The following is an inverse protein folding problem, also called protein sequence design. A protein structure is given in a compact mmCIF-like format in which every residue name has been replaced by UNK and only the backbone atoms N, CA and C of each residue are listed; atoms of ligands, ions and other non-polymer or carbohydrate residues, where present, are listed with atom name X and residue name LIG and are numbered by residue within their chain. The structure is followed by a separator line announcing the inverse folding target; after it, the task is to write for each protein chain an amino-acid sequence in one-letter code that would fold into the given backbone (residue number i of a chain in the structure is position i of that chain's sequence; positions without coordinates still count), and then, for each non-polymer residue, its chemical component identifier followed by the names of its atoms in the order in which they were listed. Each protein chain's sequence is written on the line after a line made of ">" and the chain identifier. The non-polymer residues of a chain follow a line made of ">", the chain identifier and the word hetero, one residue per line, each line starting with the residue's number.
data_IF_492059950622
#
_entry.id   IF_492059950622
#
_cell.length_a   1.000
_cell.length_b   1.000
_cell.length_c   1.000
_cell.angle_alpha   90.00
_cell.angle_beta   90.00
_cell.angle_gamma   90.00
#
_symmetry.space_group_name_H-M   'P 1'
#
loop_
_entity.id
_entity.type
_entity.pdbx_description
1 polymer ?
2 non-polymer ?
3 non-polymer ?
4 water ?
#
# COMPACT_ATOMS: atom_id res chain seq x y z
N UNK A 9 -12.41 -28.70 -11.78
CA UNK A 9 -12.93 -27.46 -11.13
C UNK A 9 -12.69 -26.23 -12.00
N UNK A 10 -12.89 -25.02 -11.47
CA UNK A 10 -12.86 -23.83 -12.35
C UNK A 10 -11.50 -23.69 -13.05
N UNK A 11 -10.41 -23.86 -12.33
CA UNK A 11 -9.06 -23.53 -12.87
C UNK A 11 -8.28 -24.80 -13.25
N UNK A 12 -8.94 -25.95 -13.28
CA UNK A 12 -8.19 -27.16 -13.70
C UNK A 12 -7.78 -27.02 -15.18
N UNK A 13 -6.52 -27.36 -15.47
CA UNK A 13 -5.92 -27.28 -16.82
C UNK A 13 -5.97 -25.83 -17.32
N UNK A 14 -5.98 -24.86 -16.38
CA UNK A 14 -5.90 -23.43 -16.76
C UNK A 14 -4.80 -22.78 -15.94
N UNK A 15 -4.34 -21.63 -16.39
CA UNK A 15 -3.29 -20.91 -15.62
C UNK A 15 -3.70 -19.44 -15.39
N UNK A 16 -3.18 -18.89 -14.31
CA UNK A 16 -3.53 -17.54 -13.82
C UNK A 16 -2.26 -16.68 -13.92
N UNK A 17 -2.40 -15.47 -14.44
CA UNK A 17 -1.35 -14.44 -14.42
C UNK A 17 -1.78 -13.34 -13.47
N UNK A 18 -0.97 -13.13 -12.45
CA UNK A 18 -1.07 -11.95 -11.55
C UNK A 18 -0.07 -10.92 -12.04
N UNK A 19 -0.55 -9.70 -12.23
CA UNK A 19 0.29 -8.58 -12.69
C UNK A 19 0.63 -7.76 -11.45
N UNK A 20 1.87 -7.83 -11.03
CA UNK A 20 2.37 -7.07 -9.87
C UNK A 20 2.59 -7.96 -8.67
N UNK A 21 3.81 -7.88 -8.13
CA UNK A 21 4.25 -8.60 -6.93
C UNK A 21 4.37 -7.72 -5.74
N UNK A 22 3.37 -6.88 -5.50
CA UNK A 22 3.26 -6.17 -4.21
C UNK A 22 2.69 -7.15 -3.18
N UNK A 23 2.41 -6.65 -1.97
CA UNK A 23 1.87 -7.50 -0.90
C UNK A 23 0.55 -8.16 -1.35
N UNK A 24 -0.26 -7.45 -2.11
CA UNK A 24 -1.57 -8.00 -2.52
C UNK A 24 -1.38 -9.10 -3.57
N UNK A 25 -0.65 -8.82 -4.66
CA UNK A 25 -0.40 -9.84 -5.70
C UNK A 25 0.29 -11.06 -5.17
N UNK A 26 1.24 -10.91 -4.26
CA UNK A 26 1.97 -12.08 -3.76
C UNK A 26 1.04 -12.88 -2.85
N UNK A 27 0.21 -12.22 -2.08
CA UNK A 27 -0.79 -12.93 -1.24
C UNK A 27 -1.78 -13.70 -2.13
N UNK A 28 -2.28 -13.08 -3.17
CA UNK A 28 -3.17 -13.71 -4.15
C UNK A 28 -2.48 -14.96 -4.70
N UNK A 29 -1.20 -14.87 -5.05
CA UNK A 29 -0.47 -16.01 -5.64
C UNK A 29 -0.41 -17.17 -4.62
N UNK A 30 -0.08 -16.89 -3.37
CA UNK A 30 0.06 -17.95 -2.36
C UNK A 30 -1.30 -18.62 -2.15
N UNK A 31 -2.36 -17.85 -2.04
CA UNK A 31 -3.71 -18.41 -1.77
C UNK A 31 -4.18 -19.28 -2.95
N UNK A 32 -3.83 -18.95 -4.19
CA UNK A 32 -4.15 -19.80 -5.34
C UNK A 32 -3.19 -21.00 -5.39
N UNK A 33 -1.89 -20.77 -5.22
CA UNK A 33 -0.91 -21.85 -5.41
C UNK A 33 -1.14 -22.93 -4.36
N UNK A 34 -1.57 -22.58 -3.14
CA UNK A 34 -1.71 -23.60 -2.08
C UNK A 34 -2.94 -24.48 -2.37
N UNK A 35 -3.79 -24.08 -3.32
CA UNK A 35 -4.96 -24.84 -3.82
C UNK A 35 -4.61 -25.58 -5.10
N UNK A 36 -3.34 -25.70 -5.46
CA UNK A 36 -2.91 -26.47 -6.65
C UNK A 36 -3.12 -25.72 -7.96
N UNK A 37 -3.29 -24.41 -7.92
CA UNK A 37 -3.50 -23.63 -9.16
C UNK A 37 -2.14 -23.25 -9.75
N UNK A 38 -2.04 -23.38 -11.06
CA UNK A 38 -0.89 -22.93 -11.88
C UNK A 38 -0.96 -21.39 -11.98
N UNK A 39 -0.12 -20.70 -11.25
CA UNK A 39 -0.17 -19.22 -11.18
C UNK A 39 1.26 -18.70 -11.31
N UNK A 40 1.42 -17.62 -12.06
CA UNK A 40 2.68 -16.84 -12.17
C UNK A 40 2.38 -15.40 -11.79
N UNK A 41 3.36 -14.76 -11.17
CA UNK A 41 3.30 -13.33 -10.88
C UNK A 41 4.34 -12.66 -11.79
N UNK A 42 3.89 -11.64 -12.52
CA UNK A 42 4.79 -10.83 -13.36
C UNK A 42 5.06 -9.53 -12.63
N UNK A 43 6.32 -9.28 -12.30
CA UNK A 43 6.73 -8.11 -11.48
C UNK A 43 7.78 -7.29 -12.25
N UNK A 44 7.56 -6.00 -12.39
CA UNK A 44 8.47 -5.14 -13.19
C UNK A 44 9.84 -5.01 -12.54
N UNK A 45 9.92 -5.04 -11.21
CA UNK A 45 11.21 -4.94 -10.47
C UNK A 45 12.21 -5.94 -11.06
N UNK A 46 13.45 -5.50 -11.20
CA UNK A 46 14.55 -6.30 -11.81
C UNK A 46 14.84 -7.54 -10.95
N UNK A 47 14.87 -7.41 -9.63
CA UNK A 47 15.20 -8.60 -8.81
C UNK A 47 14.56 -8.48 -7.44
N UNK A 48 14.65 -9.56 -6.67
CA UNK A 48 13.96 -9.67 -5.36
C UNK A 48 14.67 -8.81 -4.32
N UNK A 49 15.89 -8.31 -4.60
CA UNK A 49 16.69 -7.52 -3.63
C UNK A 49 16.35 -6.02 -3.71
N UNK A 50 15.55 -5.59 -4.70
CA UNK A 50 15.05 -4.19 -4.82
C UNK A 50 14.53 -3.72 -3.45
N UNK A 51 15.08 -2.64 -2.91
CA UNK A 51 14.57 -2.09 -1.64
C UNK A 51 13.25 -1.34 -1.91
N UNK A 52 12.23 -1.59 -1.09
CA UNK A 52 10.90 -0.91 -1.20
C UNK A 52 10.93 0.29 -0.26
N UNK A 53 10.85 1.49 -0.82
CA UNK A 53 10.81 2.75 -0.05
C UNK A 53 9.41 2.85 0.56
N UNK A 54 9.32 3.31 1.80
CA UNK A 54 8.01 3.52 2.44
C UNK A 54 8.04 3.19 3.91
N UNK A 55 6.96 3.52 4.59
CA UNK A 55 6.77 3.18 6.00
C UNK A 55 6.42 1.72 6.16
N UNK A 56 6.09 1.34 7.38
CA UNK A 56 5.68 -0.04 7.68
C UNK A 56 4.22 -0.27 7.32
N UNK A 57 3.83 -1.55 7.22
CA UNK A 57 2.42 -1.92 7.08
C UNK A 57 2.01 -2.65 8.35
N UNK A 58 0.76 -2.54 8.71
CA UNK A 58 0.16 -3.29 9.86
C UNK A 58 -1.04 -4.07 9.33
N UNK A 59 -1.13 -5.35 9.66
CA UNK A 59 -2.26 -6.20 9.21
C UNK A 59 -3.31 -6.30 10.34
N UNK A 60 -4.57 -6.20 9.99
CA UNK A 60 -5.69 -6.12 10.96
C UNK A 60 -6.31 -7.51 11.12
N UNK A 61 -6.77 -7.82 12.32
CA UNK A 61 -7.64 -9.01 12.52
C UNK A 61 -8.84 -8.94 11.58
N UNK A 62 -9.25 -10.03 10.99
CA UNK A 62 -10.44 -10.05 10.13
C UNK A 62 -10.15 -9.65 8.69
N UNK A 63 -9.00 -9.04 8.38
CA UNK A 63 -8.68 -8.75 6.97
C UNK A 63 -7.27 -9.23 6.66
N UNK A 64 -6.27 -8.35 6.77
CA UNK A 64 -4.88 -8.73 6.46
C UNK A 64 -4.41 -9.93 7.24
N UNK A 65 -4.71 -10.00 8.54
CA UNK A 65 -4.31 -11.18 9.34
C UNK A 65 -5.07 -12.41 8.92
N UNK A 66 -6.29 -12.26 8.41
CA UNK A 66 -7.09 -13.43 7.98
C UNK A 66 -6.45 -14.04 6.74
N UNK A 67 -6.00 -13.21 5.81
CA UNK A 67 -5.30 -13.70 4.62
C UNK A 67 -4.02 -14.42 5.05
N UNK A 68 -3.23 -13.84 5.96
CA UNK A 68 -1.97 -14.51 6.39
C UNK A 68 -2.31 -15.84 7.09
N UNK A 69 -3.37 -15.87 7.89
CA UNK A 69 -3.81 -17.10 8.60
C UNK A 69 -4.17 -18.20 7.60
N UNK A 70 -4.96 -17.87 6.58
CA UNK A 70 -5.37 -18.84 5.53
C UNK A 70 -4.16 -19.35 4.79
N UNK A 71 -3.10 -18.54 4.68
CA UNK A 71 -1.86 -18.93 3.97
C UNK A 71 -0.89 -19.70 4.86
N UNK A 72 -1.17 -19.82 6.14
CA UNK A 72 -0.22 -20.48 7.08
C UNK A 72 0.95 -19.59 7.46
N UNK A 73 0.81 -18.27 7.38
CA UNK A 73 1.94 -17.34 7.56
C UNK A 73 1.67 -16.41 8.74
N UNK A 74 0.57 -16.59 9.48
CA UNK A 74 0.26 -15.59 10.54
C UNK A 74 1.42 -15.52 11.56
N UNK A 75 1.95 -16.67 12.01
CA UNK A 75 3.00 -16.63 13.04
C UNK A 75 4.26 -15.97 12.44
N UNK A 76 4.54 -16.21 11.17
CA UNK A 76 5.75 -15.64 10.51
C UNK A 76 5.62 -14.12 10.52
N UNK A 77 4.42 -13.60 10.26
CA UNK A 77 4.15 -12.14 10.33
C UNK A 77 4.38 -11.64 11.77
N UNK A 78 3.73 -12.26 12.75
CA UNK A 78 3.89 -11.88 14.17
C UNK A 78 5.39 -11.86 14.52
N UNK A 79 6.16 -12.83 14.04
CA UNK A 79 7.58 -12.99 14.46
C UNK A 79 8.40 -11.80 13.89
N UNK A 80 8.05 -11.25 12.72
CA UNK A 80 8.85 -10.20 12.07
C UNK A 80 8.23 -8.82 12.28
N UNK A 81 7.07 -8.74 12.92
CA UNK A 81 6.39 -7.46 13.15
C UNK A 81 6.71 -6.95 14.55
N UNK A 82 6.41 -5.69 14.77
CA UNK A 82 6.73 -4.94 16.00
C UNK A 82 5.50 -4.18 16.45
N UNK A 83 4.91 -4.56 17.60
CA UNK A 83 3.84 -3.78 18.19
C UNK A 83 4.41 -2.40 18.54
N UNK A 84 3.73 -1.32 18.20
CA UNK A 84 4.23 0.04 18.48
C UNK A 84 3.13 0.89 19.06
N UNK A 85 3.45 1.70 20.06
CA UNK A 85 2.50 2.70 20.57
C UNK A 85 2.50 3.93 19.68
N UNK A 86 1.73 4.94 20.10
CA UNK A 86 1.57 6.22 19.37
C UNK A 86 1.61 7.37 20.38
N UNK A 87 2.40 8.39 20.07
CA UNK A 87 2.47 9.69 20.78
C UNK A 87 1.87 10.71 19.86
N UNK A 88 1.01 11.54 20.42
CA UNK A 88 0.58 12.78 19.75
C UNK A 88 1.38 13.93 20.36
N UNK A 89 1.99 14.74 19.51
CA UNK A 89 2.79 15.93 19.91
C UNK A 89 2.23 17.17 19.24
N UNK A 90 2.49 18.33 19.85
CA UNK A 90 2.25 19.63 19.19
C UNK A 90 3.55 20.07 18.51
N UNK A 91 3.44 21.18 17.80
CA UNK A 91 4.50 21.81 17.01
C UNK A 91 5.61 22.27 17.97
N UNK A 92 5.33 22.37 19.28
CA UNK A 92 6.37 22.81 20.26
C UNK A 92 7.10 21.61 20.86
N UNK A 93 6.74 20.37 20.53
CA UNK A 93 7.41 19.21 21.10
C UNK A 93 6.77 18.71 22.38
N UNK A 94 5.62 19.25 22.76
CA UNK A 94 4.89 18.79 23.96
C UNK A 94 4.20 17.49 23.56
N UNK A 95 4.39 16.41 24.34
CA UNK A 95 3.61 15.14 24.15
C UNK A 95 2.24 15.40 24.75
N UNK A 96 1.20 15.40 23.92
CA UNK A 96 -0.19 15.64 24.35
C UNK A 96 -0.87 14.32 24.73
N UNK A 97 -0.43 13.17 24.19
CA UNK A 97 -1.02 11.84 24.45
C UNK A 97 0.03 10.77 24.19
N UNK A 98 0.09 9.75 25.04
CA UNK A 98 0.98 8.58 24.87
C UNK A 98 0.17 7.29 25.02
N UNK A 99 -0.01 6.52 23.95
CA UNK A 99 -0.81 5.27 24.04
C UNK A 99 0.18 4.14 23.80
N UNK A 100 0.69 3.53 24.88
CA UNK A 100 1.66 2.41 24.77
C UNK A 100 0.90 1.14 24.38
N UNK A 101 1.61 0.16 23.87
CA UNK A 101 0.95 -1.12 23.49
C UNK A 101 0.77 -1.96 24.76
N UNK A 102 -0.48 -2.28 25.07
CA UNK A 102 -0.83 -3.19 26.19
C UNK A 102 -0.71 -4.61 25.68
N UNK A 103 -0.15 -5.53 26.49
CA UNK A 103 0.18 -6.88 26.02
C UNK A 103 -1.07 -7.55 25.45
N UNK A 104 -2.27 -7.22 25.94
CA UNK A 104 -3.50 -7.88 25.42
C UNK A 104 -3.82 -7.45 23.98
N UNK A 105 -3.27 -6.31 23.53
CA UNK A 105 -3.51 -5.75 22.18
C UNK A 105 -2.28 -5.95 21.30
N UNK A 106 -1.28 -6.72 21.71
CA UNK A 106 0.02 -6.76 20.99
C UNK A 106 -0.13 -7.45 19.63
N UNK A 107 -1.19 -8.23 19.42
CA UNK A 107 -1.45 -8.95 18.15
C UNK A 107 -2.41 -8.16 17.25
N UNK A 108 -2.86 -6.99 17.71
CA UNK A 108 -3.94 -6.24 16.99
C UNK A 108 -3.50 -5.78 15.60
N UNK A 109 -2.32 -5.18 15.50
CA UNK A 109 -1.82 -4.65 14.20
C UNK A 109 -0.34 -4.32 14.32
N UNK A 110 0.53 -5.28 14.63
CA UNK A 110 1.93 -4.99 14.72
C UNK A 110 2.47 -4.51 13.36
N UNK A 111 3.48 -3.66 13.42
CA UNK A 111 4.12 -2.99 12.25
C UNK A 111 5.18 -3.89 11.63
N UNK A 112 5.11 -4.07 10.31
CA UNK A 112 6.09 -4.90 9.57
C UNK A 112 6.73 -4.08 8.45
N UNK A 113 8.03 -4.21 8.31
CA UNK A 113 8.80 -3.60 7.21
C UNK A 113 8.31 -4.21 5.86
N UNK A 114 8.19 -3.39 4.83
CA UNK A 114 7.63 -3.88 3.54
C UNK A 114 8.54 -4.93 2.89
N UNK A 115 9.85 -4.80 3.00
CA UNK A 115 10.76 -5.81 2.45
C UNK A 115 10.60 -7.12 3.25
N UNK A 116 10.43 -7.04 4.56
CA UNK A 116 10.22 -8.24 5.42
C UNK A 116 8.91 -8.93 4.99
N UNK A 117 7.84 -8.17 4.79
CA UNK A 117 6.56 -8.76 4.32
C UNK A 117 6.76 -9.37 2.93
N UNK A 118 7.46 -8.70 2.00
CA UNK A 118 7.69 -9.32 0.67
C UNK A 118 8.46 -10.63 0.83
N UNK A 119 9.47 -10.65 1.71
CA UNK A 119 10.32 -11.86 1.91
C UNK A 119 9.47 -13.01 2.44
N UNK A 120 8.56 -12.73 3.40
CA UNK A 120 7.68 -13.80 3.97
C UNK A 120 6.89 -14.41 2.81
N UNK A 121 6.28 -13.54 2.00
CA UNK A 121 5.39 -14.01 0.90
C UNK A 121 6.22 -14.71 -0.19
N UNK A 122 7.35 -14.15 -0.61
CA UNK A 122 8.19 -14.82 -1.63
C UNK A 122 8.67 -16.19 -1.12
N UNK A 123 9.11 -16.28 0.14
CA UNK A 123 9.65 -17.54 0.69
C UNK A 123 8.53 -18.58 0.70
N UNK A 124 7.26 -18.17 0.78
CA UNK A 124 6.09 -19.10 0.86
C UNK A 124 5.73 -19.65 -0.54
N UNK A 125 6.20 -19.06 -1.62
CA UNK A 125 5.83 -19.48 -2.98
C UNK A 125 6.79 -20.54 -3.49
N UNK A 126 6.36 -21.33 -4.47
CA UNK A 126 7.27 -22.27 -5.15
C UNK A 126 8.32 -21.48 -5.94
N UNK A 127 9.49 -22.08 -6.16
CA UNK A 127 10.56 -21.45 -6.98
C UNK A 127 9.99 -21.04 -8.33
N UNK A 128 10.38 -19.87 -8.81
CA UNK A 128 10.02 -19.40 -10.17
C UNK A 128 8.52 -19.08 -10.30
N UNK A 129 7.82 -18.85 -9.20
CA UNK A 129 6.41 -18.36 -9.29
C UNK A 129 6.44 -16.91 -9.79
N UNK A 130 7.32 -16.11 -9.22
CA UNK A 130 7.47 -14.68 -9.62
C UNK A 130 8.47 -14.62 -10.76
N UNK A 131 8.08 -13.98 -11.84
CA UNK A 131 8.94 -13.70 -13.01
C UNK A 131 9.30 -12.22 -12.91
N UNK A 132 10.57 -11.95 -12.60
CA UNK A 132 11.11 -10.60 -12.36
C UNK A 132 11.38 -9.93 -13.71
N UNK A 133 11.48 -8.61 -13.70
CA UNK A 133 11.81 -7.82 -14.89
C UNK A 133 10.76 -8.07 -15.97
N UNK A 134 9.48 -8.07 -15.56
CA UNK A 134 8.34 -8.26 -16.48
C UNK A 134 7.36 -7.12 -16.25
N UNK A 135 7.47 -6.10 -17.05
CA UNK A 135 6.60 -4.92 -16.97
C UNK A 135 5.47 -5.12 -17.98
N UNK A 136 4.27 -5.46 -17.53
CA UNK A 136 3.14 -5.62 -18.47
C UNK A 136 2.82 -4.25 -19.10
N UNK A 137 2.71 -4.21 -20.44
CA UNK A 137 2.28 -2.98 -21.14
C UNK A 137 0.98 -3.18 -21.86
N UNK A 138 0.55 -4.40 -22.19
CA UNK A 138 -0.74 -4.55 -22.92
C UNK A 138 -1.27 -5.97 -22.75
N UNK A 139 -2.57 -6.09 -22.87
CA UNK A 139 -3.32 -7.34 -22.89
C UNK A 139 -4.12 -7.41 -24.19
N UNK A 140 -4.28 -8.62 -24.69
CA UNK A 140 -5.15 -8.87 -25.86
C UNK A 140 -5.88 -10.17 -25.61
N UNK A 141 -7.24 -10.17 -25.65
CA UNK A 141 -8.03 -11.38 -25.45
C UNK A 141 -8.05 -12.20 -26.75
N UNK A 142 -7.70 -13.48 -26.64
CA UNK A 142 -7.87 -14.46 -27.72
C UNK A 142 -9.19 -15.18 -27.58
N UNK A 143 -9.26 -16.36 -28.17
CA UNK A 143 -10.46 -17.22 -28.14
C UNK A 143 -10.70 -17.64 -26.71
N UNK A 144 -9.68 -18.14 -26.04
CA UNK A 144 -9.80 -18.67 -24.67
C UNK A 144 -8.75 -18.04 -23.74
N UNK A 145 -7.65 -17.54 -24.27
CA UNK A 145 -6.50 -17.09 -23.43
C UNK A 145 -6.21 -15.63 -23.74
N UNK A 146 -5.80 -14.90 -22.70
CA UNK A 146 -5.16 -13.56 -22.84
C UNK A 146 -3.74 -13.74 -23.34
N UNK A 147 -3.31 -12.86 -24.25
CA UNK A 147 -1.88 -12.65 -24.52
C UNK A 147 -1.39 -11.43 -23.75
N UNK A 148 -0.34 -11.64 -22.98
CA UNK A 148 0.28 -10.60 -22.15
C UNK A 148 1.50 -10.08 -22.90
N UNK A 149 1.61 -8.79 -23.14
CA UNK A 149 2.80 -8.14 -23.73
C UNK A 149 3.62 -7.42 -22.64
N UNK A 150 4.91 -7.70 -22.57
CA UNK A 150 5.86 -7.10 -21.60
C UNK A 150 6.82 -6.17 -22.31
N UNK A 151 7.37 -5.21 -21.57
CA UNK A 151 8.44 -4.35 -22.12
C UNK A 151 9.68 -5.19 -22.45
N UNK A 152 9.96 -5.34 -23.75
CA UNK A 152 11.24 -5.87 -24.30
C UNK A 152 11.47 -7.33 -23.84
N UNK A 153 10.39 -8.09 -23.64
CA UNK A 153 10.46 -9.48 -23.18
C UNK A 153 9.36 -10.25 -23.88
N UNK A 154 9.53 -11.56 -24.09
CA UNK A 154 8.56 -12.35 -24.84
C UNK A 154 7.18 -12.44 -24.14
N UNK A 155 6.15 -12.62 -24.95
CA UNK A 155 4.73 -12.63 -24.51
C UNK A 155 4.45 -13.92 -23.74
N UNK A 156 3.37 -13.88 -22.95
CA UNK A 156 2.89 -15.06 -22.20
C UNK A 156 1.39 -15.13 -22.36
N UNK A 157 0.80 -16.28 -22.03
CA UNK A 157 -0.65 -16.45 -22.15
C UNK A 157 -1.20 -16.85 -20.77
N UNK A 158 -2.47 -16.58 -20.53
CA UNK A 158 -3.17 -17.04 -19.31
C UNK A 158 -4.68 -17.09 -19.55
N UNK A 159 -5.34 -17.98 -18.87
CA UNK A 159 -6.81 -18.12 -18.89
C UNK A 159 -7.46 -17.02 -18.04
N UNK A 160 -6.77 -16.55 -17.01
CA UNK A 160 -7.35 -15.53 -16.10
C UNK A 160 -6.22 -14.55 -15.80
N UNK A 161 -6.53 -13.27 -15.88
CA UNK A 161 -5.59 -12.19 -15.53
C UNK A 161 -6.14 -11.46 -14.30
N UNK A 162 -5.26 -11.31 -13.29
CA UNK A 162 -5.55 -10.52 -12.07
C UNK A 162 -4.60 -9.33 -12.06
N UNK A 163 -5.16 -8.15 -12.22
CA UNK A 163 -4.40 -6.88 -12.20
C UNK A 163 -4.15 -6.56 -10.72
N UNK A 164 -2.88 -6.54 -10.30
CA UNK A 164 -2.48 -6.23 -8.90
C UNK A 164 -1.27 -5.32 -8.91
N UNK A 165 -1.22 -4.40 -9.88
CA UNK A 165 0.07 -3.69 -10.08
C UNK A 165 -0.05 -2.25 -9.56
N UNK A 166 -0.91 -2.01 -8.58
CA UNK A 166 -0.85 -0.75 -7.82
C UNK A 166 -1.72 0.36 -8.36
N UNK A 167 -1.68 1.50 -7.66
CA UNK A 167 -2.67 2.58 -7.84
C UNK A 167 -2.56 3.26 -9.20
N UNK A 168 -1.38 3.25 -9.83
CA UNK A 168 -1.11 4.01 -11.07
C UNK A 168 -1.18 3.06 -12.27
N UNK A 169 -1.80 1.89 -12.13
CA UNK A 169 -1.88 0.88 -13.21
C UNK A 169 -2.39 1.54 -14.49
N UNK A 170 -1.76 1.21 -15.61
CA UNK A 170 -2.23 1.63 -16.95
C UNK A 170 -2.82 0.46 -17.73
N UNK A 171 -3.08 -0.69 -17.07
CA UNK A 171 -3.64 -1.89 -17.75
C UNK A 171 -5.02 -2.20 -17.17
N UNK A 172 -5.85 -1.17 -16.97
CA UNK A 172 -7.18 -1.38 -16.35
C UNK A 172 -8.35 -1.33 -17.33
N UNK A 173 -8.11 -0.96 -18.57
CA UNK A 173 -9.26 -0.58 -19.45
C UNK A 173 -10.17 -1.77 -19.80
N UNK A 174 -9.72 -3.02 -19.73
CA UNK A 174 -10.65 -4.15 -19.96
C UNK A 174 -11.65 -4.24 -18.81
N UNK A 175 -11.32 -3.63 -17.66
CA UNK A 175 -12.18 -3.74 -16.47
C UNK A 175 -13.03 -2.47 -16.32
N UNK A 176 -12.42 -1.30 -16.46
CA UNK A 176 -13.09 0.00 -16.18
C UNK A 176 -12.39 1.13 -16.93
N UNK A 177 -13.16 2.13 -17.31
CA UNK A 177 -12.66 3.41 -17.85
C UNK A 177 -12.44 4.45 -16.74
N UNK A 178 -12.63 4.10 -15.46
CA UNK A 178 -12.36 5.02 -14.33
C UNK A 178 -10.91 5.50 -14.40
N UNK A 179 -10.70 6.78 -14.11
CA UNK A 179 -9.34 7.37 -14.08
C UNK A 179 -8.94 7.69 -12.62
N UNK A 180 -7.66 7.50 -12.30
CA UNK A 180 -7.04 7.97 -11.03
C UNK A 180 -7.24 9.49 -10.95
N UNK A 181 -7.49 10.03 -9.73
CA UNK A 181 -7.67 11.47 -9.50
C UNK A 181 -6.71 11.91 -8.41
N UNK A 182 -6.22 13.14 -8.47
CA UNK A 182 -5.50 13.77 -7.33
C UNK A 182 -6.56 14.24 -6.34
N UNK A 183 -6.33 14.13 -5.05
CA UNK A 183 -7.29 14.55 -4.03
C UNK A 183 -7.10 16.00 -3.58
N UNK A 184 -5.93 16.60 -3.85
CA UNK A 184 -5.57 17.95 -3.38
C UNK A 184 -4.67 17.98 -2.16
N UNK A 185 -4.15 16.84 -1.69
CA UNK A 185 -3.05 16.79 -0.69
C UNK A 185 -1.76 16.25 -1.29
N UNK A 186 -0.68 16.50 -0.58
CA UNK A 186 0.68 16.22 -1.06
C UNK A 186 1.49 15.68 0.12
N UNK A 187 2.39 14.76 -0.16
CA UNK A 187 3.19 14.06 0.85
C UNK A 187 4.64 14.12 0.46
N UNK A 188 5.47 14.46 1.42
CA UNK A 188 6.94 14.35 1.29
C UNK A 188 7.45 13.34 2.32
N UNK A 189 8.18 12.34 1.88
CA UNK A 189 8.64 11.26 2.79
C UNK A 189 10.16 11.17 2.73
N UNK A 190 10.76 10.62 3.75
CA UNK A 190 12.21 10.42 3.81
C UNK A 190 12.53 9.39 4.86
N UNK A 191 13.74 8.85 4.78
CA UNK A 191 14.31 7.98 5.82
C UNK A 191 15.54 8.66 6.40
N UNK A 192 15.70 8.54 7.68
CA UNK A 192 16.98 8.89 8.38
C UNK A 192 17.60 7.61 8.96
N UNK A 193 18.82 7.29 8.52
CA UNK A 193 19.60 6.16 9.07
C UNK A 193 20.23 6.62 10.40
N UNK A 194 20.39 5.70 11.35
CA UNK A 194 20.99 5.93 12.68
C UNK A 194 20.37 7.18 13.28
N UNK A 195 19.03 7.21 13.47
CA UNK A 195 18.35 8.41 13.95
C UNK A 195 18.75 8.80 15.38
N UNK A 196 19.14 7.81 16.19
CA UNK A 196 19.63 8.09 17.59
C UNK A 196 20.89 8.99 17.53
N UNK A 197 21.61 9.03 16.41
CA UNK A 197 22.81 9.87 16.21
C UNK A 197 22.41 11.12 15.40
N UNK A 198 21.63 11.02 14.32
CA UNK A 198 21.45 12.09 13.30
C UNK A 198 20.27 12.99 13.60
N UNK A 199 19.25 12.52 14.32
CA UNK A 199 18.13 13.39 14.78
C UNK A 199 17.80 13.02 16.22
N UNK A 200 18.76 13.16 17.15
CA UNK A 200 18.59 12.64 18.50
C UNK A 200 17.40 13.22 19.27
N UNK A 201 17.11 14.51 19.13
CA UNK A 201 16.03 15.12 19.91
C UNK A 201 14.67 14.60 19.47
N UNK A 202 14.49 14.49 18.15
CA UNK A 202 13.24 13.98 17.54
C UNK A 202 13.09 12.50 17.90
N UNK A 203 14.19 11.76 17.81
CA UNK A 203 14.24 10.32 18.19
C UNK A 203 13.77 10.14 19.64
N UNK A 204 14.26 10.96 20.56
CA UNK A 204 13.88 10.89 21.99
C UNK A 204 12.44 11.32 22.20
N UNK A 205 11.93 12.23 21.38
CA UNK A 205 10.52 12.65 21.47
C UNK A 205 9.62 11.46 21.09
N UNK A 206 9.97 10.68 20.08
CA UNK A 206 9.15 9.50 19.70
C UNK A 206 9.21 8.51 20.88
N UNK A 207 10.41 8.32 21.45
CA UNK A 207 10.59 7.47 22.63
C UNK A 207 10.07 6.06 22.32
N UNK A 208 10.44 5.52 21.16
CA UNK A 208 10.06 4.16 20.71
C UNK A 208 8.63 4.08 20.19
N UNK A 209 7.87 5.15 20.20
CA UNK A 209 6.48 5.14 19.68
C UNK A 209 6.44 5.78 18.28
N UNK A 210 5.44 5.46 17.48
CA UNK A 210 5.09 6.30 16.30
C UNK A 210 4.72 7.67 16.84
N UNK A 211 4.88 8.69 16.04
CA UNK A 211 4.53 10.07 16.45
C UNK A 211 3.74 10.75 15.33
N UNK A 212 2.75 11.53 15.72
CA UNK A 212 1.95 12.37 14.79
C UNK A 212 1.81 13.74 15.44
N UNK A 213 1.81 14.76 14.60
CA UNK A 213 1.70 16.16 15.03
C UNK A 213 1.08 16.92 13.88
N UNK A 214 0.27 17.92 14.19
CA UNK A 214 -0.43 18.76 13.21
C UNK A 214 -0.44 20.19 13.72
N UNK A 215 -0.18 21.13 12.82
CA UNK A 215 -0.18 22.59 13.10
C UNK A 215 -0.38 23.36 11.81
N UNK A 216 -1.43 24.18 11.71
CA UNK A 216 -1.67 25.13 10.59
C UNK A 216 -1.61 24.42 9.24
N UNK A 217 -2.12 23.20 9.14
CA UNK A 217 -2.36 22.57 7.81
C UNK A 217 -1.20 21.68 7.41
N UNK A 218 -0.18 21.59 8.27
CA UNK A 218 0.99 20.71 8.07
C UNK A 218 0.88 19.55 9.05
N UNK A 219 0.97 18.32 8.55
CA UNK A 219 0.92 17.09 9.37
C UNK A 219 2.30 16.43 9.30
N UNK A 220 2.75 15.90 10.40
CA UNK A 220 3.98 15.07 10.42
C UNK A 220 3.66 13.73 11.08
N UNK A 221 4.12 12.67 10.42
CA UNK A 221 3.95 11.26 10.86
C UNK A 221 5.34 10.67 10.88
N UNK A 222 5.73 9.99 11.94
CA UNK A 222 7.06 9.36 12.02
C UNK A 222 6.97 8.00 12.68
N UNK A 223 7.82 7.11 12.19
CA UNK A 223 8.12 5.80 12.80
C UNK A 223 9.61 5.79 13.07
N UNK A 224 10.03 5.77 14.34
CA UNK A 224 11.45 5.88 14.70
C UNK A 224 12.24 4.58 14.50
N UNK A 225 11.56 3.49 14.17
CA UNK A 225 12.22 2.18 14.09
C UNK A 225 11.59 1.32 13.00
N UNK A 226 11.82 1.70 11.76
CA UNK A 226 11.56 0.80 10.61
C UNK A 226 12.85 0.06 10.28
N UNK A 227 13.08 -1.08 10.94
CA UNK A 227 14.32 -1.89 10.78
C UNK A 227 15.52 -0.99 11.06
N UNK A 228 15.43 -0.18 12.11
CA UNK A 228 16.54 0.68 12.58
C UNK A 228 16.61 2.05 11.91
N UNK A 229 15.81 2.32 10.87
CA UNK A 229 15.73 3.65 10.23
C UNK A 229 14.52 4.38 10.77
N UNK A 230 14.59 5.71 10.80
CA UNK A 230 13.42 6.55 11.09
C UNK A 230 12.76 6.87 9.75
N UNK A 231 11.48 6.57 9.60
CA UNK A 231 10.71 6.98 8.40
C UNK A 231 9.78 8.11 8.81
N UNK A 232 9.74 9.19 8.02
CA UNK A 232 8.74 10.24 8.31
C UNK A 232 8.12 10.76 7.03
N UNK A 233 6.96 11.38 7.22
CA UNK A 233 6.12 11.93 6.14
C UNK A 233 5.52 13.23 6.62
N UNK A 234 5.58 14.24 5.77
CA UNK A 234 4.96 15.57 5.96
C UNK A 234 3.90 15.68 4.88
N UNK A 235 2.68 16.00 5.25
CA UNK A 235 1.52 16.12 4.34
C UNK A 235 0.85 17.48 4.52
N UNK A 236 0.34 18.02 3.45
CA UNK A 236 -0.32 19.35 3.42
C UNK A 236 -1.18 19.40 2.16
N UNK A 237 -2.13 20.33 2.16
CA UNK A 237 -2.82 20.73 0.92
C UNK A 237 -1.79 21.15 -0.11
N UNK A 238 -1.93 20.64 -1.32
CA UNK A 238 -1.03 20.93 -2.46
C UNK A 238 -1.10 22.45 -2.68
N UNK A 239 0.01 23.21 -2.64
CA UNK A 239 -0.07 24.66 -2.89
C UNK A 239 -0.57 25.05 -4.29
N UNK A 240 -1.41 26.09 -4.39
CA UNK A 240 -1.96 26.63 -5.67
C UNK A 240 -0.82 26.94 -6.65
N UNK A 241 0.28 27.46 -6.14
CA UNK A 241 1.48 27.74 -6.96
C UNK A 241 1.86 26.46 -7.72
N UNK A 242 1.57 25.29 -7.16
CA UNK A 242 1.95 24.06 -7.90
C UNK A 242 0.80 23.56 -8.79
N UNK A 243 -0.25 24.36 -9.02
CA UNK A 243 -1.37 23.87 -9.87
C UNK A 243 -1.04 24.11 -11.35
N UNK A 247 6.73 23.66 -7.85
CA UNK A 247 7.78 24.73 -7.83
C UNK A 247 8.94 24.29 -6.95
N UNK A 248 8.92 23.03 -6.52
CA UNK A 248 9.98 22.39 -5.70
C UNK A 248 10.53 21.20 -6.50
N UNK A 249 11.84 21.14 -6.67
CA UNK A 249 12.52 20.05 -7.41
C UNK A 249 12.94 18.98 -6.39
N UNK A 250 12.34 17.79 -6.40
CA UNK A 250 12.57 16.76 -5.36
C UNK A 250 13.93 16.07 -5.53
N UNK A 251 14.57 16.26 -6.68
CA UNK A 251 15.99 15.86 -6.89
C UNK A 251 16.91 16.83 -6.16
N UNK A 252 16.44 18.02 -5.80
CA UNK A 252 17.31 19.08 -5.23
C UNK A 252 17.00 19.20 -3.74
N UNK A 253 17.77 18.53 -2.89
CA UNK A 253 17.48 18.47 -1.44
C UNK A 253 17.50 19.91 -0.90
N UNK A 254 18.38 20.79 -1.39
CA UNK A 254 18.50 22.17 -0.85
C UNK A 254 17.18 22.91 -1.09
N UNK A 255 16.52 22.67 -2.20
CA UNK A 255 15.23 23.30 -2.60
C UNK A 255 14.12 22.77 -1.68
N UNK A 256 14.12 21.46 -1.40
CA UNK A 256 13.09 20.83 -0.54
C UNK A 256 13.31 21.30 0.90
N UNK A 257 14.56 21.28 1.39
CA UNK A 257 14.88 21.81 2.74
C UNK A 257 14.36 23.24 2.87
N UNK A 258 14.59 24.07 1.87
CA UNK A 258 14.22 25.51 1.95
C UNK A 258 12.70 25.65 2.10
N UNK A 259 11.96 24.89 1.27
CA UNK A 259 10.48 24.86 1.28
C UNK A 259 9.97 24.39 2.65
N UNK A 260 10.49 23.27 3.13
CA UNK A 260 9.98 22.67 4.38
C UNK A 260 10.31 23.55 5.59
N UNK A 261 11.47 24.19 5.62
CA UNK A 261 11.85 25.02 6.81
C UNK A 261 11.01 26.29 6.85
N UNK A 262 10.55 26.76 5.71
CA UNK A 262 9.60 27.90 5.66
C UNK A 262 8.25 27.43 6.18
N UNK A 263 7.78 26.26 5.72
CA UNK A 263 6.50 25.70 6.19
C UNK A 263 6.55 25.41 7.69
N UNK A 264 7.66 24.88 8.23
CA UNK A 264 7.79 24.45 9.63
C UNK A 264 8.45 25.54 10.48
N UNK A 265 8.34 26.81 10.08
CA UNK A 265 9.09 27.91 10.74
C UNK A 265 8.68 28.05 12.21
N UNK A 266 7.46 27.74 12.62
CA UNK A 266 7.14 27.90 14.05
C UNK A 266 7.16 26.57 14.78
N UNK A 267 7.75 25.50 14.20
CA UNK A 267 7.87 24.20 14.92
C UNK A 267 9.18 24.18 15.71
N UNK A 268 9.22 23.36 16.77
CA UNK A 268 10.42 23.16 17.61
C UNK A 268 11.63 22.76 16.74
N UNK A 269 12.85 23.07 17.19
CA UNK A 269 14.09 22.70 16.48
C UNK A 269 14.21 21.17 16.37
N UNK A 270 13.57 20.37 17.22
CA UNK A 270 13.71 18.89 17.07
C UNK A 270 13.12 18.45 15.72
N UNK A 271 12.05 19.09 15.30
CA UNK A 271 11.38 18.83 13.99
C UNK A 271 12.21 19.42 12.85
N UNK A 272 12.68 20.65 13.04
CA UNK A 272 13.52 21.27 11.98
C UNK A 272 14.76 20.44 11.74
N UNK A 273 15.34 19.83 12.78
CA UNK A 273 16.57 19.03 12.67
C UNK A 273 16.30 17.86 11.70
N UNK A 274 15.12 17.24 11.83
CA UNK A 274 14.67 16.15 10.92
C UNK A 274 14.85 16.61 9.48
N UNK A 275 14.32 17.78 9.15
CA UNK A 275 14.38 18.34 7.77
C UNK A 275 15.83 18.58 7.37
N UNK A 276 16.58 19.29 8.21
CA UNK A 276 17.97 19.69 7.87
C UNK A 276 18.84 18.45 7.61
N UNK A 277 18.67 17.35 8.35
CA UNK A 277 19.64 16.20 8.26
C UNK A 277 19.21 15.19 7.20
N UNK A 278 18.06 15.35 6.59
CA UNK A 278 17.56 14.33 5.61
C UNK A 278 18.42 14.37 4.33
N UNK A 279 18.89 13.22 3.84
CA UNK A 279 19.75 13.20 2.63
C UNK A 279 18.93 13.31 1.36
N UNK A 280 17.74 12.71 1.27
CA UNK A 280 16.89 12.95 0.08
C UNK A 280 15.44 12.69 0.42
N UNK A 281 14.59 13.35 -0.35
CA UNK A 281 13.13 13.39 -0.12
C UNK A 281 12.42 12.80 -1.32
N UNK A 282 11.25 12.21 -1.06
CA UNK A 282 10.34 11.72 -2.12
C UNK A 282 9.01 12.45 -1.98
N UNK A 283 8.57 13.07 -3.06
CA UNK A 283 7.28 13.78 -3.12
C UNK A 283 6.26 12.91 -3.85
N UNK A 284 5.01 12.95 -3.42
CA UNK A 284 3.92 12.16 -4.02
C UNK A 284 2.62 12.90 -3.79
N UNK A 285 1.88 13.22 -4.85
CA UNK A 285 0.49 13.69 -4.73
C UNK A 285 -0.39 12.54 -4.25
N UNK A 286 -1.27 12.84 -3.31
CA UNK A 286 -2.27 11.86 -2.87
C UNK A 286 -3.22 11.63 -4.05
N UNK A 287 -3.52 10.34 -4.31
CA UNK A 287 -4.47 9.97 -5.38
C UNK A 287 -5.52 9.01 -4.85
N UNK A 288 -6.58 8.91 -5.64
CA UNK A 288 -7.72 8.00 -5.34
C UNK A 288 -8.15 7.39 -6.67
N UNK A 289 -8.52 6.13 -6.62
CA UNK A 289 -9.12 5.43 -7.79
C UNK A 289 -10.57 5.16 -7.43
N UNK A 290 -11.48 6.08 -7.70
CA UNK A 290 -12.76 6.06 -7.01
C UNK A 290 -13.68 4.94 -7.52
N UNK A 291 -14.27 4.24 -6.58
CA UNK A 291 -15.32 3.25 -6.83
C UNK A 291 -16.64 3.99 -6.94
N UNK A 292 -17.34 3.87 -8.04
CA UNK A 292 -18.64 4.56 -8.12
C UNK A 292 -19.62 3.62 -8.77
N UNK A 293 -19.85 3.89 -10.04
CA UNK A 293 -20.66 3.04 -10.95
C UNK A 293 -19.93 1.69 -11.09
N UNK A 294 -20.66 0.63 -11.36
CA UNK A 294 -19.98 -0.67 -11.51
C UNK A 294 -18.97 -0.69 -12.68
N UNK A 295 -18.07 -1.65 -12.63
CA UNK A 295 -17.08 -1.81 -13.70
C UNK A 295 -17.77 -2.37 -14.94
N UNK A 296 -17.02 -2.61 -15.99
CA UNK A 296 -17.57 -3.14 -17.26
C UNK A 296 -18.14 -4.52 -17.05
N UNK A 297 -19.33 -4.77 -17.61
CA UNK A 297 -19.91 -6.14 -17.62
C UNK A 297 -19.51 -6.81 -18.95
N UNK A 298 -19.58 -8.12 -19.01
CA UNK A 298 -19.42 -8.89 -20.28
C UNK A 298 -18.03 -8.65 -20.86
N UNK A 299 -16.99 -8.82 -20.08
CA UNK A 299 -15.59 -8.62 -20.57
C UNK A 299 -15.25 -9.74 -21.53
N UNK A 300 -14.31 -9.58 -22.46
CA UNK A 300 -14.04 -10.62 -23.47
C UNK A 300 -13.51 -11.97 -22.95
N UNK A 301 -12.72 -11.90 -21.87
CA UNK A 301 -12.21 -13.07 -21.13
C UNK A 301 -12.15 -12.69 -19.65
N UNK A 302 -11.97 -13.67 -18.77
CA UNK A 302 -11.92 -13.39 -17.32
C UNK A 302 -10.71 -12.54 -16.90
N UNK A 303 -11.04 -11.44 -16.21
CA UNK A 303 -10.04 -10.48 -15.73
C UNK A 303 -10.68 -9.73 -14.55
N UNK A 304 -9.87 -9.38 -13.57
CA UNK A 304 -10.35 -8.52 -12.46
C UNK A 304 -9.13 -7.79 -11.92
N UNK A 305 -9.35 -6.97 -10.88
CA UNK A 305 -8.29 -6.15 -10.28
C UNK A 305 -8.44 -6.30 -8.76
N UNK A 306 -7.31 -6.23 -8.08
CA UNK A 306 -7.26 -6.34 -6.58
C UNK A 306 -6.30 -5.30 -6.06
N UNK A 307 -6.43 -4.96 -4.78
CA UNK A 307 -5.44 -4.07 -4.14
C UNK A 307 -5.59 -2.64 -4.61
N UNK A 308 -4.50 -1.87 -4.61
CA UNK A 308 -4.57 -0.45 -5.00
C UNK A 308 -5.03 -0.26 -6.44
N UNK A 309 -4.76 -1.24 -7.32
CA UNK A 309 -5.28 -1.20 -8.69
C UNK A 309 -6.81 -1.09 -8.70
N UNK A 310 -7.49 -1.72 -7.76
CA UNK A 310 -8.96 -1.73 -7.64
C UNK A 310 -9.48 -0.48 -6.89
N UNK A 311 -8.78 0.01 -5.87
CA UNK A 311 -9.38 0.97 -4.92
C UNK A 311 -8.36 1.83 -4.18
N UNK A 312 -7.31 2.26 -4.83
CA UNK A 312 -6.35 3.23 -4.28
C UNK A 312 -7.11 4.34 -3.53
N UNK A 313 -6.69 4.63 -2.31
CA UNK A 313 -7.33 5.71 -1.56
C UNK A 313 -6.29 6.37 -0.67
N UNK A 314 -6.59 7.59 -0.17
CA UNK A 314 -5.68 8.26 0.75
C UNK A 314 -5.35 7.41 1.97
N UNK A 315 -4.07 7.39 2.43
CA UNK A 315 -3.68 6.50 3.51
C UNK A 315 -3.74 7.07 4.93
N UNK A 316 -4.24 8.26 5.14
CA UNK A 316 -3.92 8.98 6.41
C UNK A 316 -4.61 8.36 7.63
N UNK A 317 -5.73 7.64 7.46
CA UNK A 317 -6.46 6.96 8.56
C UNK A 317 -6.12 5.45 8.62
N UNK A 318 -5.12 4.99 7.87
CA UNK A 318 -4.66 3.59 7.99
C UNK A 318 -5.44 2.67 7.09
N UNK A 319 -6.23 3.23 6.17
CA UNK A 319 -6.75 2.40 5.05
C UNK A 319 -5.60 2.17 4.05
N UNK A 320 -5.60 0.97 3.45
CA UNK A 320 -4.70 0.64 2.34
C UNK A 320 -4.61 -0.87 2.13
N UNK A 321 -3.60 -1.47 2.74
CA UNK A 321 -3.22 -2.84 2.30
C UNK A 321 -4.27 -3.83 2.81
N UNK A 322 -4.97 -3.54 3.93
CA UNK A 322 -5.89 -4.54 4.52
C UNK A 322 -7.06 -4.80 3.55
N UNK A 323 -7.58 -3.75 2.87
CA UNK A 323 -8.67 -3.88 1.87
C UNK A 323 -8.17 -4.80 0.74
N UNK A 324 -6.91 -4.61 0.33
CA UNK A 324 -6.32 -5.41 -0.73
C UNK A 324 -6.12 -6.85 -0.35
N UNK A 325 -5.77 -7.11 0.91
CA UNK A 325 -5.57 -8.50 1.34
C UNK A 325 -6.93 -9.16 1.48
N UNK A 326 -7.95 -8.41 1.87
CA UNK A 326 -9.33 -8.95 1.86
C UNK A 326 -9.76 -9.30 0.43
N UNK A 327 -9.39 -8.48 -0.55
CA UNK A 327 -9.68 -8.82 -1.97
C UNK A 327 -9.08 -10.20 -2.30
N UNK A 328 -7.81 -10.41 -1.96
CA UNK A 328 -7.12 -11.68 -2.33
C UNK A 328 -7.82 -12.86 -1.65
N UNK A 329 -8.17 -12.69 -0.40
CA UNK A 329 -8.85 -13.78 0.34
C UNK A 329 -10.20 -14.09 -0.31
N UNK A 330 -10.98 -13.07 -0.70
CA UNK A 330 -12.34 -13.33 -1.23
C UNK A 330 -12.20 -13.95 -2.61
N UNK A 331 -11.37 -13.37 -3.47
CA UNK A 331 -11.30 -13.85 -4.86
C UNK A 331 -10.73 -15.26 -4.86
N UNK A 332 -9.68 -15.52 -4.08
CA UNK A 332 -9.09 -16.88 -4.01
C UNK A 332 -10.12 -17.90 -3.51
N UNK A 333 -10.92 -17.56 -2.51
CA UNK A 333 -11.97 -18.48 -2.02
C UNK A 333 -12.98 -18.77 -3.15
N UNK A 334 -13.44 -17.75 -3.84
CA UNK A 334 -14.46 -17.90 -4.90
C UNK A 334 -13.89 -18.79 -6.02
N UNK A 335 -12.62 -18.63 -6.35
CA UNK A 335 -12.03 -19.41 -7.49
C UNK A 335 -11.82 -20.86 -7.11
N UNK A 336 -11.75 -21.19 -5.83
CA UNK A 336 -11.32 -22.54 -5.37
C UNK A 336 -12.41 -23.28 -4.57
N UNK A 337 -13.51 -22.64 -4.21
CA UNK A 337 -14.42 -23.26 -3.19
C UNK A 337 -15.41 -24.23 -3.86
N UNK A 338 -15.40 -24.33 -5.17
CA UNK A 338 -16.29 -25.21 -5.97
C UNK A 338 -17.76 -24.79 -6.00
N UNK A 339 -18.11 -23.56 -5.62
CA UNK A 339 -19.51 -23.13 -5.55
C UNK A 339 -19.95 -22.42 -6.82
N UNK A 340 -19.04 -21.90 -7.64
CA UNK A 340 -19.42 -21.08 -8.80
C UNK A 340 -19.38 -21.90 -10.09
N UNK A 341 -20.24 -21.57 -11.04
CA UNK A 341 -20.38 -22.29 -12.33
C UNK A 341 -19.34 -21.78 -13.32
N UNK A 342 -18.76 -20.61 -13.10
CA UNK A 342 -17.76 -20.07 -14.05
C UNK A 342 -16.80 -19.14 -13.32
N UNK A 343 -15.64 -18.94 -13.93
CA UNK A 343 -14.68 -17.95 -13.40
C UNK A 343 -15.36 -16.57 -13.38
N UNK A 344 -16.12 -16.22 -14.40
CA UNK A 344 -16.77 -14.88 -14.45
C UNK A 344 -17.69 -14.68 -13.24
N UNK A 345 -18.47 -15.70 -12.90
CA UNK A 345 -19.36 -15.62 -11.70
C UNK A 345 -18.58 -15.50 -10.38
N UNK A 346 -17.46 -16.19 -10.24
CA UNK A 346 -16.54 -16.09 -9.09
C UNK A 346 -16.05 -14.65 -9.03
N UNK A 347 -15.64 -14.08 -10.18
CA UNK A 347 -15.15 -12.66 -10.23
C UNK A 347 -16.26 -11.69 -9.84
N UNK A 348 -17.44 -11.85 -10.45
CA UNK A 348 -18.56 -10.95 -10.17
C UNK A 348 -18.83 -10.92 -8.66
N UNK A 349 -18.83 -12.08 -8.03
CA UNK A 349 -19.13 -12.14 -6.58
C UNK A 349 -18.07 -11.39 -5.76
N UNK A 350 -16.82 -11.55 -6.12
CA UNK A 350 -15.74 -10.80 -5.41
C UNK A 350 -15.97 -9.30 -5.64
N UNK A 351 -16.17 -8.88 -6.89
CA UNK A 351 -16.29 -7.43 -7.18
C UNK A 351 -17.47 -6.84 -6.41
N UNK A 352 -18.58 -7.54 -6.37
CA UNK A 352 -19.79 -7.03 -5.67
C UNK A 352 -19.46 -6.79 -4.17
N UNK A 353 -18.73 -7.69 -3.55
CA UNK A 353 -18.33 -7.60 -2.11
C UNK A 353 -17.34 -6.46 -1.91
N UNK A 354 -16.35 -6.38 -2.78
CA UNK A 354 -15.29 -5.35 -2.74
C UNK A 354 -15.89 -3.97 -2.96
N UNK A 355 -16.90 -3.82 -3.81
CA UNK A 355 -17.51 -2.49 -4.00
C UNK A 355 -18.11 -2.00 -2.67
N UNK A 356 -18.60 -2.89 -1.83
CA UNK A 356 -19.23 -2.48 -0.54
C UNK A 356 -18.13 -2.09 0.43
N UNK A 357 -17.22 -2.99 0.80
CA UNK A 357 -16.20 -2.63 1.82
C UNK A 357 -15.26 -1.58 1.23
N UNK A 358 -15.02 -1.60 -0.09
CA UNK A 358 -14.12 -0.63 -0.72
C UNK A 358 -14.72 0.76 -0.69
N UNK A 359 -16.00 0.90 -1.03
CA UNK A 359 -16.66 2.24 -0.95
C UNK A 359 -16.72 2.75 0.49
N UNK A 360 -16.96 1.90 1.47
CA UNK A 360 -16.94 2.28 2.92
C UNK A 360 -15.55 2.80 3.28
N UNK A 361 -14.50 2.08 2.91
CA UNK A 361 -13.10 2.48 3.19
C UNK A 361 -12.78 3.79 2.48
N UNK A 362 -13.18 3.96 1.22
CA UNK A 362 -12.85 5.20 0.48
C UNK A 362 -13.61 6.38 1.10
N UNK A 363 -14.84 6.16 1.50
CA UNK A 363 -15.68 7.21 2.12
C UNK A 363 -15.00 7.66 3.42
N UNK A 364 -14.60 6.73 4.29
CA UNK A 364 -13.90 7.01 5.56
C UNK A 364 -12.58 7.72 5.27
N UNK A 365 -11.78 7.22 4.31
CA UNK A 365 -10.48 7.80 3.95
C UNK A 365 -10.64 9.27 3.51
N UNK A 366 -11.60 9.55 2.65
CA UNK A 366 -11.81 10.88 2.04
C UNK A 366 -12.34 11.83 3.16
N UNK A 367 -13.28 11.37 3.97
CA UNK A 367 -13.84 12.25 5.05
C UNK A 367 -12.68 12.60 6.00
N UNK A 368 -11.89 11.58 6.32
CA UNK A 368 -10.73 11.74 7.24
C UNK A 368 -9.75 12.75 6.65
N UNK A 369 -9.48 12.68 5.33
CA UNK A 369 -8.56 13.63 4.64
C UNK A 369 -9.14 15.05 4.73
N UNK A 370 -10.43 15.24 4.45
CA UNK A 370 -11.09 16.57 4.63
C UNK A 370 -10.83 17.11 6.06
N UNK A 371 -11.16 16.35 7.08
CA UNK A 371 -11.06 16.78 8.51
C UNK A 371 -9.61 17.11 8.86
N UNK A 372 -8.65 16.27 8.45
CA UNK A 372 -7.27 16.40 8.93
C UNK A 372 -6.54 17.59 8.29
N UNK A 373 -7.00 18.12 7.16
CA UNK A 373 -6.27 19.16 6.40
C UNK A 373 -7.00 20.50 6.53
N UNK A 374 -8.02 20.58 7.36
CA UNK A 374 -8.56 21.89 7.81
C UNK A 374 -7.44 22.62 8.55
N UNK A 375 -7.23 23.94 8.28
CA UNK A 375 -6.07 24.67 8.84
C UNK A 375 -6.04 24.71 10.38
N UNK A 376 -7.15 24.40 11.06
CA UNK A 376 -7.28 24.41 12.53
C UNK A 376 -7.21 23.00 13.15
N UNK A 377 -7.02 21.93 12.37
CA UNK A 377 -6.95 20.56 12.95
C UNK A 377 -5.69 20.46 13.83
N UNK A 378 -5.85 19.69 14.90
CA UNK A 378 -4.75 19.03 15.64
C UNK A 378 -5.31 17.67 16.08
N UNK A 379 -4.44 16.67 16.14
CA UNK A 379 -4.92 15.32 16.51
C UNK A 379 -5.58 15.40 17.88
N UNK A 380 -5.75 16.61 18.39
CA UNK A 380 -6.34 16.87 19.71
C UNK A 380 -7.48 17.88 19.56
#
# INVERSE_FOLDING_TARGET
>A
MSNKEKQMNLLSDKNVAIIGGGPVGLTMAKLLQQNGIDVSVYERDNDREARIFGGTLDLHKGSGQEAMKKAGLLQTYYDLALPMGVNIADEKGNILSTKNVKPENRFDNPEINRNDLRAILLNSLENDTVIWDRKLVMLEPGKKKWTLTFENKPSETADLVIIANGGMSKVRKFVTDTEVEETGTFNIQADIHHPEVNCPGFFQLCNGNRLMAAHQGNLLFANPNNNGALHFGISFKTPDEWKNQTQVDFQNRNSVVDFLLKEFSDWDERYKELIRVTSSFVGLATRIFPLGKSWKSKRPLPITMIGDAAHLMPPFAGQGVNSGLMDALILSDNLTNGKFNSIEEAIENYEQQMFIYGKEAQEESTQNEIEMFKPDFTFQQLLNV
#
